data_IF_175464313156
#
_entry.id   IF_175464313156
#
_cell.length_a   1.000
_cell.length_b   1.000
_cell.length_c   1.000
_cell.angle_alpha   90.00
_cell.angle_beta   90.00
_cell.angle_gamma   90.00
#
_symmetry.space_group_name_H-M   'P 1'
#
loop_
_entity.id
_entity.type
_entity.pdbx_description
1 polymer ?
#
# COMPACT_ATOMS: atom_id res chain seq x y z
N UNK A 1 -4.06 9.85 25.19
CA UNK A 1 -4.75 9.02 23.83
C UNK A 1 -3.52 10.98 22.86
N UNK A 2 -2.92 10.06 21.95
CA UNK A 2 -2.03 11.20 21.95
C UNK A 2 -2.30 11.86 20.28
N UNK A 3 -2.57 12.93 21.06
CA UNK A 3 -3.51 13.94 19.56
C UNK A 3 -2.61 13.64 18.14
N UNK A 4 -3.14 13.01 16.89
CA UNK A 4 -2.13 12.72 16.60
C UNK A 4 -3.12 13.86 14.82
N UNK A 5 -1.81 14.81 14.87
CA UNK A 5 -2.19 15.50 13.86
C UNK A 5 -1.95 14.98 12.13
N UNK A 6 -3.23 15.45 11.78
CA UNK A 6 -3.26 15.19 10.32
C UNK A 6 -2.47 15.97 9.76
N UNK A 7 -1.90 15.05 8.91
CA UNK A 7 -1.08 15.83 8.05
C UNK A 7 -1.97 16.46 6.22
N UNK A 8 -1.41 17.46 6.17
CA UNK A 8 -2.05 18.20 4.69
C UNK A 8 -0.65 18.35 3.81
N UNK A 9 -0.98 18.55 2.55
CA UNK A 9 -0.45 18.30 0.96
C UNK A 9 -0.67 19.63 0.00
N UNK A 10 -1.04 20.60 0.48
CA UNK A 10 -1.36 21.92 0.18
C UNK A 10 -1.12 21.88 -2.23
N UNK A 11 0.35 21.57 -1.96
CA UNK A 11 0.79 21.01 -3.19
C UNK A 11 0.98 20.27 -3.62
N UNK A 12 -0.32 18.84 -3.23
CA UNK A 12 -0.45 18.46 -4.00
C UNK A 12 -1.51 18.58 -5.11
N UNK A 13 -1.31 17.75 -6.31
CA UNK A 13 -2.12 17.85 -7.76
C UNK A 13 -2.71 16.29 -7.62
N UNK A 14 -3.59 16.40 -7.28
CA UNK A 14 -4.49 14.59 -8.55
C UNK A 14 -4.49 14.27 -9.75
N UNK A 15 -4.31 13.87 -10.30
CA UNK A 15 -4.54 13.89 -11.63
C UNK A 15 -5.94 13.71 -11.94
N UNK A 16 -6.59 14.49 -12.69
CA UNK A 16 -7.78 13.91 -13.39
C UNK A 16 -8.20 13.17 -14.75
N UNK A 17 -7.32 12.69 -14.87
CA UNK A 17 -7.18 11.33 -15.54
C UNK A 17 -6.46 10.43 -15.45
N UNK A 18 -6.49 9.18 -16.15
CA UNK A 18 -5.57 8.00 -15.80
C UNK A 18 -3.89 8.16 -16.87
N UNK A 19 -3.29 8.21 -16.35
CA UNK A 19 -2.05 7.92 -16.44
C UNK A 19 -0.61 6.89 -16.28
N UNK A 20 0.21 7.35 -16.91
CA UNK A 20 1.16 6.24 -17.27
C UNK A 20 2.45 6.09 -15.81
N UNK A 21 2.04 7.48 -15.39
CA UNK A 21 3.07 8.28 -14.71
C UNK A 21 3.16 7.67 -13.25
N UNK A 22 4.17 7.64 -12.82
CA UNK A 22 4.16 6.92 -11.14
C UNK A 22 3.61 8.15 -10.57
N UNK A 23 2.57 7.51 -9.62
CA UNK A 23 1.80 8.08 -8.45
C UNK A 23 2.57 7.60 -7.18
N UNK A 24 2.46 9.39 -6.46
CA UNK A 24 3.14 9.10 -5.44
C UNK A 24 2.10 8.97 -4.02
N UNK A 25 1.90 7.81 -2.89
CA UNK A 25 0.95 7.89 -2.06
C UNK A 25 1.43 8.92 -1.34
N UNK A 26 0.55 9.60 -0.49
CA UNK A 26 1.35 10.29 0.56
C UNK A 26 0.34 10.06 1.69
N UNK A 27 1.13 10.25 3.19
CA UNK A 27 0.05 9.94 4.30
C UNK A 27 -1.08 10.79 5.26
N UNK A 28 -1.82 10.50 5.36
CA UNK A 28 -2.50 11.62 6.34
C UNK A 28 -2.77 11.77 7.43
N UNK A 29 -1.76 10.38 7.87
CA UNK A 29 -1.13 10.34 9.56
C UNK A 29 0.06 10.25 9.20
N UNK A 30 1.11 10.80 10.23
CA UNK A 30 2.46 10.50 10.42
C UNK A 30 2.64 9.11 10.59
N UNK A 31 3.65 8.71 9.69
CA UNK A 31 4.19 7.13 9.78
C UNK A 31 4.77 6.91 11.02
N UNK A 32 4.89 5.68 11.35
CA UNK A 32 6.07 5.54 12.63
C UNK A 32 7.25 5.76 11.69
N UNK A 33 7.86 5.87 12.89
CA UNK A 33 9.73 6.12 12.60
C UNK A 33 9.94 4.87 12.20
N UNK A 34 11.52 5.07 11.57
CA UNK A 34 12.22 3.82 11.23
C UNK A 34 12.48 2.86 12.43
N UNK A 35 13.23 3.91 13.44
CA UNK A 35 13.57 3.37 14.66
C UNK A 35 12.87 3.19 15.67
N UNK A 36 11.57 3.21 15.95
CA UNK A 36 10.26 2.95 16.43
C UNK A 36 10.04 1.40 15.94
N UNK A 37 10.35 1.07 14.86
CA UNK A 37 9.68 -0.16 14.54
C UNK A 37 10.43 -1.92 15.41
N UNK A 38 9.57 -2.15 15.65
CA UNK A 38 9.55 -3.43 16.79
C UNK A 38 9.99 -4.91 15.43
N UNK A 39 10.06 -5.75 16.23
CA UNK A 39 10.25 -7.26 15.60
C UNK A 39 8.86 -7.41 15.18
N UNK A 40 7.77 -7.39 16.25
CA UNK A 40 6.53 -7.31 15.60
C UNK A 40 5.92 -6.34 14.42
N UNK A 41 6.32 -5.63 14.55
CA UNK A 41 6.28 -4.10 13.43
C UNK A 41 7.21 -4.67 11.87
N UNK A 42 8.22 -5.83 12.00
CA UNK A 42 8.92 -5.77 10.51
C UNK A 42 8.09 -7.16 10.50
N UNK A 43 7.71 -8.70 11.51
CA UNK A 43 7.00 -9.40 10.91
C UNK A 43 5.43 -9.33 10.42
N UNK A 44 5.17 -8.01 10.80
CA UNK A 44 4.11 -7.48 10.10
C UNK A 44 4.28 -7.28 8.10
N UNK A 45 5.18 -6.38 8.25
CA UNK A 45 5.93 -5.69 7.16
C UNK A 45 5.83 -7.05 6.20
N UNK A 46 6.30 -8.38 6.47
CA UNK A 46 6.59 -9.35 6.12
C UNK A 46 8.15 -9.28 5.14
N UNK A 47 8.89 -8.19 4.73
CA UNK A 47 9.59 -8.18 4.29
C UNK A 47 10.20 -6.03 4.52
N UNK A 48 11.48 -6.76 5.07
CA UNK A 48 11.77 -5.40 5.90
C UNK A 48 12.19 -4.27 4.96
N UNK A 49 12.96 -4.36 4.08
CA UNK A 49 12.45 -3.64 2.93
C UNK A 49 11.09 -2.73 2.86
N UNK A 50 9.99 -2.99 3.19
CA UNK A 50 9.09 -2.22 3.44
C UNK A 50 8.97 -1.07 4.44
N UNK A 51 10.04 -1.19 5.33
CA UNK A 51 10.11 -0.04 6.38
C UNK A 51 10.98 1.01 5.54
N UNK A 52 10.50 1.08 4.69
CA UNK A 52 11.22 2.61 4.10
C UNK A 52 10.16 3.36 3.09
N UNK A 53 9.09 2.85 3.17
CA UNK A 53 7.89 3.22 2.67
C UNK A 53 7.12 3.89 3.58
N UNK A 54 6.79 4.85 3.57
CA UNK A 54 5.68 5.69 4.21
C UNK A 54 4.58 5.16 4.15
N UNK A 55 3.95 4.55 3.35
CA UNK A 55 2.39 3.66 3.22
C UNK A 55 2.83 2.45 4.39
N UNK A 56 3.71 1.45 3.76
CA UNK A 56 3.87 -0.07 4.63
C UNK A 56 4.23 0.73 6.41
N UNK A 57 5.07 1.85 6.80
CA UNK A 57 5.43 2.52 7.95
C UNK A 57 3.99 2.96 8.91
N UNK A 58 2.63 3.55 7.84
CA UNK A 58 1.51 3.62 8.38
C UNK A 58 0.71 2.54 9.03
N UNK A 59 0.63 1.92 7.85
CA UNK A 59 -0.50 0.38 7.84
C UNK A 59 0.32 -0.21 9.27
N UNK A 60 1.75 0.06 9.58
CA UNK A 60 2.47 -0.73 10.77
C UNK A 60 1.75 -0.77 12.32
N UNK A 61 0.66 0.69 12.10
CA UNK A 61 0.51 0.82 13.36
C UNK A 61 -0.57 -0.84 13.95
N UNK A 62 -1.08 -1.20 12.86
CA UNK A 62 -1.85 -2.73 13.23
C UNK A 62 -0.93 -3.57 12.41
N UNK A 63 0.19 -4.27 13.29
CA UNK A 63 1.42 -5.20 12.26
C UNK A 63 0.31 -6.38 12.28
N UNK A 64 -0.45 -7.27 12.89
CA UNK A 64 -1.36 -8.34 12.54
C UNK A 64 -2.49 -8.30 11.27
N UNK A 65 -3.02 -6.74 11.02
CA UNK A 65 -3.85 -6.63 9.83
C UNK A 65 -3.22 -7.08 8.62
N UNK A 66 -1.69 -5.96 8.72
CA UNK A 66 -1.20 -5.53 7.86
C UNK A 66 -0.31 -6.88 7.35
N UNK A 67 0.02 -7.55 7.91
CA UNK A 67 0.42 -8.77 7.82
C UNK A 67 -0.33 -9.91 6.92
N UNK A 68 -1.46 -10.48 7.59
CA UNK A 68 -2.65 -10.86 6.87
C UNK A 68 -2.73 -10.51 5.40
N UNK A 69 -2.81 -8.67 5.10
CA UNK A 69 -3.05 -8.02 4.04
C UNK A 69 -1.87 -8.61 2.70
N UNK A 70 -0.59 -8.17 3.45
CA UNK A 70 0.62 -8.37 2.47
C UNK A 70 0.47 -9.80 2.17
N UNK A 71 0.51 -10.74 3.05
CA UNK A 71 0.16 -12.10 2.42
C UNK A 71 -0.27 -12.37 1.25
N UNK A 72 -1.62 -12.36 1.55
CA UNK A 72 -2.86 -12.17 1.15
C UNK A 72 -2.89 -11.50 -0.77
N UNK A 73 -2.22 -10.12 -0.42
CA UNK A 73 -1.99 -8.91 -2.17
C UNK A 73 -0.40 -10.20 -2.62
N UNK A 74 0.84 -10.78 -1.51
CA UNK A 74 1.50 -11.40 -2.67
C UNK A 74 1.10 -12.68 -3.00
N UNK A 75 -0.07 -13.28 -2.68
CA UNK A 75 -0.44 -14.84 -2.99
C UNK A 75 -1.39 -14.06 -4.50
N UNK A 76 -2.40 -13.30 -4.86
CA UNK A 76 -2.61 -12.27 -5.68
C UNK A 76 -2.24 -11.95 -6.29
N UNK A 77 -0.86 -11.16 -6.50
CA UNK A 77 -0.36 -11.01 -7.38
C UNK A 77 1.18 -11.81 -7.87
N UNK A 78 1.49 -12.47 -7.40
CA UNK A 78 2.09 -13.74 -7.90
C UNK A 78 2.61 -15.47 -7.89
N UNK A 79 0.66 -15.92 -7.08
CA UNK A 79 0.74 -16.96 -7.05
C UNK A 79 0.46 -17.66 -8.49
N UNK A 80 1.38 -18.97 -8.62
CA UNK A 80 1.29 -19.40 -10.17
C UNK A 80 0.85 -20.66 -10.23
N UNK A 81 0.18 -21.08 -9.49
CA UNK A 81 -0.40 -22.41 -8.65
C UNK A 81 -2.04 -22.67 -9.22
N UNK A 82 -2.47 -21.28 -8.92
CA UNK A 82 -3.97 -21.12 -8.72
C UNK A 82 -4.48 -19.45 -9.17
N UNK A 83 -5.41 -19.68 -9.62
CA UNK A 83 -5.76 -18.72 -10.44
C UNK A 83 -6.05 -18.13 -11.57
N UNK A 84 -6.25 -16.97 -12.18
CA UNK A 84 -5.94 -16.58 -13.40
C UNK A 84 -4.54 -16.54 -13.32
N UNK A 85 -4.16 -16.32 -14.90
CA UNK A 85 -2.65 -16.19 -15.30
C UNK A 85 -2.38 -14.58 -14.99
N UNK A 86 -0.99 -14.29 -15.14
CA UNK A 86 -0.86 -12.97 -14.45
C UNK A 86 -1.59 -11.52 -15.89
N UNK A 87 -1.33 -12.26 -16.68
CA UNK A 87 -1.72 -11.35 -18.09
C UNK A 87 -3.05 -11.15 -18.00
N UNK A 88 -3.80 -11.83 -17.71
CA UNK A 88 -5.52 -11.70 -17.48
C UNK A 88 -6.00 -10.91 -16.07
N UNK A 89 -4.73 -11.15 -14.54
CA UNK A 89 -5.08 -10.49 -13.49
C UNK A 89 -5.00 -9.24 -13.39
N UNK A 90 -3.48 -8.87 -14.43
CA UNK A 90 -3.77 -7.25 -14.85
C UNK A 90 -4.60 -6.74 -15.55
N UNK A 91 -5.20 -7.55 -16.57
CA UNK A 91 -6.56 -7.20 -17.47
C UNK A 91 -7.32 -6.79 -16.35
N UNK A 92 -7.57 -7.79 -15.61
CA UNK A 92 -9.03 -7.85 -14.67
C UNK A 92 -8.68 -6.29 -13.52
N UNK A 93 -7.56 -6.11 -13.24
CA UNK A 93 -7.12 -5.21 -12.30
C UNK A 93 -7.32 -3.92 -13.41
N UNK A 94 -6.61 -3.68 -14.26
CA UNK A 94 -7.24 -2.41 -15.00
C UNK A 94 -8.52 -1.88 -15.71
N UNK A 95 -9.45 -3.30 -15.92
CA UNK A 95 -10.92 -3.24 -16.49
C UNK A 95 -11.45 -2.34 -15.08
N UNK A 96 -11.48 -2.62 -13.92
CA UNK A 96 -11.91 -2.74 -12.53
C UNK A 96 -11.73 -1.12 -12.05
N UNK A 97 -10.13 -0.81 -12.39
CA UNK A 97 -9.90 0.67 -12.43
C UNK A 97 -10.38 1.69 -13.33
N UNK A 98 -10.90 1.12 -14.16
CA UNK A 98 -11.88 1.83 -15.97
C UNK A 98 -13.09 1.70 -15.15
N UNK A 99 -13.66 0.92 -14.55
CA UNK A 99 -14.97 1.06 -14.10
C UNK A 99 -15.17 1.82 -13.01
N UNK A 100 -14.21 1.57 -11.92
CA UNK A 100 -14.14 2.10 -10.23
C UNK A 100 -13.87 3.43 -10.10
N UNK A 101 -12.70 3.99 -11.43
CA UNK A 101 -12.20 5.13 -11.52
C UNK A 101 -11.61 5.35 -10.48
N UNK A 102 -10.43 4.18 -9.62
CA UNK A 102 -9.39 3.53 -9.19
C UNK A 102 -8.07 4.42 -10.23
N UNK A 103 -7.27 5.33 -9.80
CA UNK A 103 -6.55 5.62 -10.62
C UNK A 103 -4.99 5.31 -10.68
N UNK A 104 -4.65 4.32 -9.70
CA UNK A 104 -3.41 3.00 -8.86
C UNK A 104 -4.04 1.77 -9.80
#
# INVERSE_FOLDING_TARGET
>A
MSDTAVITHPGNHEPTAFTQAQLEWLPWLPPLAEDELTERHYAGLVDAARAKSPYFRLLARDPDTLGARTRTDKDIFYNPDAGLPRAERELSATATSRANGCIY
#
